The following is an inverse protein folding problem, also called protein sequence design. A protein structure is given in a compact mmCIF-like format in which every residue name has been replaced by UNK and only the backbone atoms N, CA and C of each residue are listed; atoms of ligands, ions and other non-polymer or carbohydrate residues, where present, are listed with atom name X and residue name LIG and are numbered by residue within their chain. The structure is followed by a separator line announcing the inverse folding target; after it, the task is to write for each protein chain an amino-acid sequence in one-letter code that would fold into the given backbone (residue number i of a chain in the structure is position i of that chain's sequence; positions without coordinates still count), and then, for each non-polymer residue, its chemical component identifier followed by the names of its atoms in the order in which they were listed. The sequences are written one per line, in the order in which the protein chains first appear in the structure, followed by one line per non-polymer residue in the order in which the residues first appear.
data_IF_729985121399
#
_entry.id   IF_729985121399
#
_cell.length_a   1.000
_cell.length_b   1.000
_cell.length_c   1.000
_cell.angle_alpha   90.00
_cell.angle_beta   90.00
_cell.angle_gamma   90.00
#
_symmetry.space_group_name_H-M   'P 1'
#
loop_
_entity.id
_entity.type
_entity.pdbx_description
1 polymer ?
#
# COMPACT_ATOMS: atom_id res chain seq x y z
N UNK A 1 12.81 30.99 -2.73
CA UNK A 1 12.31 29.58 -1.90
C UNK A 1 11.30 29.32 -2.85
N UNK A 2 12.10 28.34 -3.63
CA UNK A 2 11.42 27.18 -4.32
C UNK A 2 10.43 26.62 -3.77
N UNK A 3 8.93 26.93 -4.07
CA UNK A 3 8.20 26.02 -3.34
C UNK A 3 7.46 25.15 -4.67
N UNK A 4 8.46 23.33 -4.24
CA UNK A 4 7.86 22.36 -4.66
C UNK A 4 6.62 21.89 -4.54
N UNK A 5 6.07 22.25 -5.90
CA UNK A 5 4.72 21.73 -6.05
C UNK A 5 5.11 20.00 -6.30
N UNK A 6 4.53 19.28 -5.33
CA UNK A 6 4.73 17.86 -5.84
C UNK A 6 4.43 17.81 -6.95
N UNK A 7 5.37 17.18 -8.01
CA UNK A 7 5.24 16.68 -9.57
C UNK A 7 4.14 15.91 -9.90
N UNK A 8 3.05 16.09 -9.88
CA UNK A 8 1.30 15.45 -10.02
C UNK A 8 1.87 13.76 -10.93
N UNK A 9 3.04 14.36 -12.12
CA UNK A 9 3.69 12.85 -12.43
C UNK A 9 3.72 11.65 -11.53
N UNK A 10 4.13 11.73 -10.19
CA UNK A 10 4.45 11.16 -9.25
C UNK A 10 3.64 10.45 -8.15
N UNK A 11 2.35 11.11 -8.64
CA UNK A 11 1.26 10.93 -7.40
C UNK A 11 0.66 9.37 -7.75
N UNK A 12 0.27 8.86 -6.40
CA UNK A 12 -0.44 7.18 -6.76
C UNK A 12 -1.96 7.55 -7.16
N UNK A 13 -1.79 7.01 -8.41
CA UNK A 13 -3.64 6.54 -9.16
C UNK A 13 -4.32 5.89 -8.52
N UNK A 14 -5.13 5.76 -7.13
CA UNK A 14 -5.35 4.40 -6.27
C UNK A 14 -6.32 4.45 -7.03
N UNK A 15 -7.45 4.71 -7.67
CA UNK A 15 -8.52 4.45 -8.39
C UNK A 15 -8.31 3.59 -9.75
N UNK A 16 -6.87 3.61 -10.16
CA UNK A 16 -6.48 2.86 -11.24
C UNK A 16 -6.17 1.46 -10.61
N UNK A 17 -5.79 1.93 -9.21
CA UNK A 17 -4.65 0.69 -8.74
C UNK A 17 -5.84 -0.49 -8.25
N UNK A 18 -7.11 0.14 -7.66
CA UNK A 18 -8.13 -0.93 -7.13
C UNK A 18 -8.80 -1.65 -8.72
N UNK A 19 -8.83 -0.95 -9.47
CA UNK A 19 -9.54 -1.45 -11.07
C UNK A 19 -8.70 -2.46 -11.47
N UNK A 20 -7.32 -2.01 -11.25
CA UNK A 20 -5.96 -2.88 -11.82
C UNK A 20 -6.51 -3.92 -11.13
N UNK A 21 -6.73 -4.31 -9.75
CA UNK A 21 -6.66 -5.50 -8.59
C UNK A 21 -7.84 -6.35 -8.83
N UNK A 22 -8.89 -5.46 -9.22
CA UNK A 22 -10.30 -5.87 -9.47
C UNK A 22 -10.23 -6.79 -10.74
N UNK A 23 -9.47 -6.59 -11.60
CA UNK A 23 -9.44 -7.36 -13.03
C UNK A 23 -8.17 -8.31 -12.93
N UNK A 24 -7.51 -8.60 -12.09
CA UNK A 24 -6.42 -9.60 -11.68
C UNK A 24 -6.99 -10.70 -10.67
N UNK A 25 -7.98 -10.65 -10.81
CA UNK A 25 -8.70 -11.25 -9.27
C UNK A 25 -8.25 -11.42 -7.88
N UNK A 26 -8.03 -10.44 -7.53
CA UNK A 26 -7.28 -9.71 -6.46
C UNK A 26 -9.01 -8.99 -5.63
N UNK A 27 -10.12 -9.05 -5.88
CA UNK A 27 -10.91 -7.89 -5.57
C UNK A 27 -11.39 -8.49 -3.96
N UNK A 28 -11.30 -9.20 -3.49
CA UNK A 28 -11.57 -9.30 -2.18
C UNK A 28 -10.02 -7.99 -1.28
N UNK A 29 -9.22 -7.89 -1.99
CA UNK A 29 -8.11 -6.98 -1.54
C UNK A 29 -8.52 -5.43 -2.11
N UNK A 30 -8.61 -5.67 -3.36
CA UNK A 30 -9.11 -4.50 -3.29
C UNK A 30 -10.47 -3.74 -2.90
N UNK A 31 -11.30 -4.41 -2.76
CA UNK A 31 -12.57 -3.87 -1.76
C UNK A 31 -12.06 -3.31 -0.69
N UNK A 32 -11.12 -3.91 0.23
CA UNK A 32 -10.91 -4.05 1.49
C UNK A 32 -9.98 -2.95 1.56
N UNK A 33 -8.77 -2.29 0.56
CA UNK A 33 -8.20 -1.07 0.00
C UNK A 33 -9.18 -0.30 0.31
N UNK A 34 -9.95 0.15 -0.87
CA UNK A 34 -10.74 0.69 -1.09
C UNK A 34 -11.73 1.27 0.25
N UNK A 35 -11.94 -0.21 1.19
CA UNK A 35 -12.83 0.76 2.70
C UNK A 35 -11.61 1.16 3.74
N UNK A 36 -10.92 1.38 3.41
CA UNK A 36 -9.53 1.80 4.21
C UNK A 36 -8.55 3.18 3.58
N UNK A 37 -9.13 3.40 2.49
CA UNK A 37 -8.04 4.19 1.50
C UNK A 37 -8.25 5.76 1.80
N UNK A 38 -9.36 5.98 2.06
CA UNK A 38 -9.72 7.74 2.64
C UNK A 38 -8.75 7.42 4.02
N UNK A 39 -8.56 6.80 4.88
CA UNK A 39 -8.11 6.96 6.16
C UNK A 39 -6.46 6.92 6.27
N UNK A 40 -6.26 5.77 5.09
CA UNK A 40 -4.60 5.63 4.75
C UNK A 40 -4.55 7.23 4.32
N UNK A 41 -4.96 7.90 2.95
CA UNK A 41 -4.75 8.85 2.53
C UNK A 41 -4.94 10.19 3.38
N UNK A 42 -5.56 10.28 4.73
CA UNK A 42 -5.65 11.18 5.72
C UNK A 42 -3.85 11.47 6.27
N UNK A 43 -3.49 10.25 6.46
CA UNK A 43 -2.69 9.90 7.61
C UNK A 43 -0.69 10.09 6.75
N UNK A 44 -0.96 10.11 5.10
CA UNK A 44 0.11 10.13 4.27
C UNK A 44 -0.48 11.16 2.71
N UNK A 45 -0.01 12.49 2.93
CA UNK A 45 -0.07 13.35 2.37
C UNK A 45 0.86 12.95 1.17
N UNK A 46 0.26 13.36 -0.11
CA UNK A 46 1.73 13.23 -1.33
C UNK A 46 2.61 11.76 -1.24
N UNK A 47 1.66 10.42 -1.40
CA UNK A 47 2.22 9.00 -1.49
C UNK A 47 3.01 8.85 -2.86
N UNK A 48 4.30 8.80 -3.15
CA UNK A 48 5.26 8.40 -4.11
C UNK A 48 4.95 6.77 -4.39
N UNK A 49 5.08 6.71 -5.32
CA UNK A 49 4.83 5.39 -6.40
C UNK A 49 5.55 4.28 -5.15
N UNK A 50 3.97 3.18 -4.49
CA UNK A 50 3.76 2.57 -3.73
C UNK A 50 4.48 1.17 -4.77
N UNK A 51 4.89 -0.10 -3.23
CA UNK A 51 4.67 -1.24 -3.57
C UNK A 51 4.00 -1.88 -2.90
N UNK A 52 2.77 -2.71 -3.50
CA UNK A 52 1.40 -3.31 -3.00
C UNK A 52 1.97 -4.80 -3.31
N UNK A 53 2.31 -5.76 -1.89
CA UNK A 53 2.31 -7.36 -1.94
C UNK A 53 1.28 -7.64 -1.91
N UNK A 54 0.87 -8.46 -2.97
CA UNK A 54 -0.53 -9.47 -2.84
C UNK A 54 -0.70 -10.56 -2.46
N UNK A 55 -1.36 -11.23 -0.68
CA UNK A 55 -1.16 -11.80 -0.82
C UNK A 55 -1.85 -13.11 -1.43
N UNK A 56 -1.64 -14.15 -1.94
CA UNK A 56 -2.47 -15.26 -2.89
C UNK A 56 -3.56 -15.67 -2.19
N UNK A 57 -4.23 -15.60 -1.23
CA UNK A 57 -5.32 -15.77 -0.74
C UNK A 57 -6.06 -14.79 0.52
N UNK A 58 -6.30 -14.10 0.64
CA UNK A 58 -6.23 -13.33 2.07
C UNK A 58 -7.97 -13.17 2.28
N UNK A 59 -8.21 -13.86 3.00
CA UNK A 59 -10.32 -14.01 3.88
C UNK A 59 -10.27 -12.77 4.42
N UNK A 60 -9.96 -11.83 3.81
CA UNK A 60 -10.00 -10.07 4.68
C UNK A 60 -11.82 -9.74 4.81
N UNK A 61 -12.27 -10.98 4.71
CA UNK A 61 -13.72 -10.95 5.16
C UNK A 61 -14.37 -10.93 6.60
N UNK A 62 -13.08 -11.75 7.52
CA UNK A 62 -13.48 -12.17 8.87
C UNK A 62 -12.76 -10.81 10.10
N UNK A 63 -12.08 -9.78 9.39
CA UNK A 63 -11.35 -8.66 10.09
C UNK A 63 -11.82 -7.42 10.60
N UNK A 64 -12.38 -6.82 11.60
CA UNK A 64 -12.67 -6.16 12.31
C UNK A 64 -12.33 -4.77 11.75
N UNK A 65 -12.67 -4.08 11.34
CA UNK A 65 -11.90 -2.68 10.59
C UNK A 65 -10.60 -2.36 11.30
N UNK A 66 -10.55 -1.67 12.85
CA UNK A 66 -9.56 -1.63 12.91
C UNK A 66 -8.18 -2.88 12.67
N UNK A 67 -8.19 -3.71 12.44
CA UNK A 67 -7.24 -4.95 12.05
C UNK A 67 -7.21 -4.92 10.66
N UNK A 68 -8.23 -4.85 10.14
CA UNK A 68 -8.05 -4.56 8.80
C UNK A 68 -7.05 -3.48 8.14
N UNK A 69 -7.28 -2.11 9.15
CA UNK A 69 -6.93 -1.07 8.34
C UNK A 69 -4.75 -1.13 8.93
N UNK A 70 -5.03 -2.55 9.77
CA UNK A 70 -2.63 -2.53 10.00
C UNK A 70 -2.71 -3.87 9.18
N UNK A 71 -3.75 -4.23 8.93
CA UNK A 71 -3.18 -5.87 7.59
C UNK A 71 -2.84 -4.85 6.43
N UNK A 72 -3.84 -4.07 6.03
CA UNK A 72 -3.60 -3.42 4.64
C UNK A 72 -2.58 -2.30 4.47
N UNK A 73 -2.27 -1.56 5.77
CA UNK A 73 -1.54 -0.86 5.87
C UNK A 73 0.01 -1.58 5.49
N UNK A 74 0.04 -2.80 6.60
CA UNK A 74 1.23 -3.59 6.61
C UNK A 74 1.64 -3.67 4.75
N UNK A 75 0.49 -4.59 4.13
CA UNK A 75 1.34 -4.39 2.50
C UNK A 75 1.94 -4.00 1.49
N UNK A 76 1.81 -2.75 1.83
CA UNK A 76 1.83 -0.99 1.62
C UNK A 76 3.17 -0.84 1.67
N UNK A 77 4.31 -0.87 0.56
CA UNK A 77 5.50 -0.15 0.98
C UNK A 77 5.25 1.33 0.55
N UNK A 78 6.14 2.79 1.07
CA UNK A 78 5.89 3.96 1.04
C UNK A 78 7.17 4.11 -0.71
N UNK A 79 7.65 3.34 -1.03
CA UNK A 79 8.51 3.08 -1.73
C UNK A 79 7.87 1.84 -3.00
N UNK A 80 8.42 2.17 -4.30
CA UNK A 80 8.23 1.36 -5.56
C UNK A 80 9.84 0.66 -5.31
N UNK A 81 9.55 -0.87 -5.43
CA UNK A 81 10.04 -1.59 -5.70
C UNK A 81 9.89 -2.61 -7.13
N UNK A 82 11.36 -2.45 -7.82
CA UNK A 82 11.32 -3.51 -8.80
C UNK A 82 11.47 -5.25 -7.99
N UNK A 83 11.05 -6.51 -8.82
CA UNK A 83 10.83 -7.81 -8.19
C UNK A 83 13.05 -7.80 -8.68
N UNK A 84 13.82 -7.47 -9.33
CA UNK A 84 14.97 -7.45 -9.37
C UNK A 84 15.88 -6.43 -8.20
N UNK A 85 15.66 -5.33 -7.36
CA UNK A 85 16.16 -4.35 -6.44
C UNK A 85 15.78 -5.45 -5.23
N UNK A 86 14.58 -6.26 -5.00
CA UNK A 86 14.06 -7.06 -4.11
C UNK A 86 15.14 -8.21 -3.78
N UNK A 87 15.37 -8.48 -5.21
CA UNK A 87 15.71 -10.39 -4.92
C UNK A 87 17.55 -9.77 -4.49
N UNK A 88 18.03 -8.35 -5.45
CA UNK A 88 19.27 -7.81 -4.74
C UNK A 88 19.84 -7.79 -3.48
N UNK A 89 18.61 -7.56 -2.56
CA UNK A 89 19.06 -7.02 -1.14
C UNK A 89 19.41 -8.24 -0.47
N UNK A 90 20.02 -7.92 0.48
CA UNK A 90 20.59 -9.18 1.45
C UNK A 90 19.27 -9.48 2.27
N UNK A 91 19.59 -10.99 2.30
CA UNK A 91 18.83 -11.92 3.46
C UNK A 91 18.40 -10.57 4.65
N UNK A 92 17.32 -11.30 4.57
CA UNK A 92 16.67 -10.71 6.16
C UNK A 92 16.51 -8.82 5.87
N UNK A 93 16.60 -8.44 4.89
CA UNK A 93 16.34 -6.61 4.81
C UNK A 93 15.03 -6.74 5.03
N UNK A 94 14.71 -5.24 6.33
CA UNK A 94 13.73 -4.87 6.69
C UNK A 94 13.11 -3.70 6.00
N UNK A 95 11.83 -3.84 5.03
CA UNK A 95 11.10 -2.70 4.31
C UNK A 95 10.32 -2.76 5.32
N UNK A 96 10.43 -1.06 5.09
CA UNK A 96 9.08 -0.11 5.52
C UNK A 96 7.93 -0.36 5.01
N UNK A 97 6.87 -0.90 5.59
CA UNK A 97 5.37 -0.51 5.41
C UNK A 97 5.02 0.77 5.58
N UNK A 98 3.10 1.34 5.45
CA UNK A 98 2.20 2.26 5.72
C UNK A 98 1.87 1.68 7.26
N UNK A 99 2.18 0.89 7.87
CA UNK A 99 2.22 0.57 9.30
C UNK A 99 3.08 1.21 9.56
N UNK A 100 2.40 2.42 10.65
CA UNK A 100 3.18 2.77 11.74
C UNK A 100 3.86 1.78 13.16
N UNK A 101 5.18 1.70 13.37
CA UNK A 101 5.17 1.34 14.71
C UNK A 101 4.22 2.05 15.62
N UNK A 102 2.92 1.79 16.03
CA UNK A 102 2.75 2.36 16.98
C UNK A 102 3.49 0.77 17.96
N UNK A 103 4.39 1.52 18.62
CA UNK A 103 4.74 0.57 19.85
C UNK A 103 3.69 -0.13 20.77
N UNK A 104 3.71 -1.55 20.61
CA UNK A 104 2.77 -2.11 21.99
C UNK A 104 3.20 -1.65 23.43
#
# INVERSE_FOLDING_TARGET
MVSDVPDAKNMVEWSQIICLLGSRRFVSFAVRLNSVLDRILGDHKGLKPVTIFLPPSLELEVYPSPLLEKIVRFHIMPQRYTTRELESMPARTLLRTLLQDQCL
#
